data_IF_606442533556
#
_entry.id   IF_606442533556
#
_cell.length_a   1.000
_cell.length_b   1.000
_cell.length_c   1.000
_cell.angle_alpha   90.00
_cell.angle_beta   90.00
_cell.angle_gamma   90.00
#
_symmetry.space_group_name_H-M   'P 1'
#
loop_
_entity.id
_entity.type
_entity.pdbx_description
1 polymer ?
#
# COMPACT_ATOMS: atom_id res chain seq x y z
N UNK A 1 23.91 -27.88 -21.40
CA UNK A 1 23.14 -28.62 -22.91
C UNK A 1 21.99 -29.00 -22.51
N UNK A 2 20.85 -28.76 -22.03
CA UNK A 2 19.42 -29.28 -22.30
C UNK A 2 18.34 -28.22 -22.45
N UNK A 3 17.65 -28.24 -23.24
CA UNK A 3 16.27 -27.46 -23.87
C UNK A 3 16.14 -26.04 -22.72
N UNK A 4 16.20 -25.39 -23.97
CA UNK A 4 15.08 -24.20 -23.92
C UNK A 4 13.73 -24.00 -23.83
N UNK A 5 12.99 -22.83 -22.62
CA UNK A 5 11.77 -22.91 -22.84
C UNK A 5 10.95 -22.88 -24.26
N UNK A 6 10.05 -23.61 -24.95
CA UNK A 6 9.03 -23.60 -26.22
C UNK A 6 7.65 -22.61 -25.55
N UNK A 7 7.47 -21.29 -26.20
CA UNK A 7 6.73 -20.32 -26.26
C UNK A 7 5.34 -21.21 -27.06
N UNK A 8 4.43 -21.20 -26.72
CA UNK A 8 2.96 -21.57 -27.14
C UNK A 8 1.78 -20.76 -26.84
N UNK A 9 1.58 -19.16 -27.24
CA UNK A 9 0.37 -18.58 -27.14
C UNK A 9 -0.47 -19.46 -28.53
N UNK A 10 -1.98 -19.50 -28.60
CA UNK A 10 -2.79 -18.82 -29.18
C UNK A 10 -3.88 -18.66 -28.32
N UNK A 11 -5.31 -18.48 -28.38
CA UNK A 11 -5.93 -17.89 -29.76
C UNK A 11 -7.10 -16.98 -29.52
N UNK A 12 -7.54 -16.22 -30.10
CA UNK A 12 -8.52 -15.07 -30.60
C UNK A 12 -10.05 -15.74 -30.26
N UNK A 13 -10.72 -14.75 -29.25
CA UNK A 13 -12.05 -15.27 -29.05
C UNK A 13 -12.81 -14.14 -29.33
N UNK A 14 -12.63 -12.72 -30.78
CA UNK A 14 -13.67 -12.20 -30.86
C UNK A 14 -15.14 -12.55 -30.90
N UNK A 15 -16.23 -12.09 -29.91
CA UNK A 15 -17.88 -12.79 -30.11
C UNK A 15 -17.96 -10.96 -30.27
N UNK A 16 -18.52 -10.77 -31.51
CA UNK A 16 -19.61 -9.38 -31.89
C UNK A 16 -20.81 -10.32 -31.65
N UNK A 17 -21.72 -9.73 -30.63
CA UNK A 17 -23.42 -10.04 -30.73
C UNK A 17 -23.57 -8.64 -30.69
N UNK A 18 -24.47 -8.65 -32.21
CA UNK A 18 -25.57 -7.64 -32.48
C UNK A 18 -26.69 -7.75 -31.77
N UNK A 19 -27.32 -6.80 -31.11
CA UNK A 19 -28.94 -6.91 -30.52
C UNK A 19 -29.19 -5.10 -30.88
N UNK A 20 -30.11 -4.86 -31.41
CA UNK A 20 -30.54 -3.81 -31.66
C UNK A 20 -31.83 -4.02 -31.40
N UNK A 21 -32.91 -2.48 -31.65
CA UNK A 21 -34.19 -2.18 -31.02
C UNK A 21 -34.42 -2.29 -29.70
N UNK A 22 -34.91 -1.00 -29.35
CA UNK A 22 -36.64 -0.49 -29.08
C UNK A 22 -37.00 -0.34 -27.83
N UNK A 23 -36.52 0.80 -26.88
CA UNK A 23 -37.60 1.01 -25.81
C UNK A 23 -37.58 2.08 -25.24
N UNK A 24 -38.57 2.99 -25.74
CA UNK A 24 -38.69 4.53 -25.51
C UNK A 24 -40.02 4.09 -24.52
N UNK A 25 -39.36 4.17 -22.75
CA UNK A 25 -39.48 4.25 -21.66
C UNK A 25 -39.51 5.10 -20.75
N UNK A 26 -40.38 6.15 -20.93
CA UNK A 26 -40.54 7.84 -19.87
C UNK A 26 -40.17 6.83 -18.77
N UNK A 27 -39.41 6.81 -18.10
CA UNK A 27 -38.41 6.21 -17.03
C UNK A 27 -38.80 7.39 -15.83
N UNK A 28 -39.89 7.69 -14.82
CA UNK A 28 -40.03 9.08 -13.59
C UNK A 28 -38.17 8.83 -13.17
N UNK A 29 -37.69 10.21 -13.26
CA UNK A 29 -36.72 9.95 -12.34
C UNK A 29 -36.98 9.91 -10.59
N UNK A 30 -36.17 8.62 -10.30
CA UNK A 30 -36.54 8.13 -9.13
C UNK A 30 -34.98 8.11 -8.80
N UNK A 31 -34.83 9.35 -8.05
CA UNK A 31 -33.38 9.32 -6.99
C UNK A 31 -32.92 8.30 -6.24
N UNK A 32 -32.42 7.47 -6.94
CA UNK A 32 -31.55 6.32 -5.94
C UNK A 32 -29.97 6.33 -6.34
N UNK A 33 -29.18 6.98 -7.24
CA UNK A 33 -27.52 6.53 -6.58
C UNK A 33 -27.87 5.88 -5.95
N UNK A 34 -26.87 4.61 -6.43
CA UNK A 34 -26.20 3.69 -5.72
C UNK A 34 -24.79 3.36 -6.33
N UNK A 35 -23.95 4.02 -6.00
CA UNK A 35 -22.30 3.26 -5.80
C UNK A 35 -22.21 3.30 -4.14
N UNK A 36 -22.20 1.84 -2.95
CA UNK A 36 -21.07 1.85 -1.79
C UNK A 36 -19.94 2.59 -2.60
N UNK A 37 -19.56 3.20 -3.00
CA UNK A 37 -18.32 3.78 -2.87
C UNK A 37 -17.83 3.63 -1.21
N UNK A 38 -16.93 2.27 -0.93
CA UNK A 38 -16.12 2.44 0.37
C UNK A 38 -16.31 3.97 0.53
N UNK A 39 -16.44 4.34 1.82
CA UNK A 39 -16.63 5.69 1.96
C UNK A 39 -15.00 5.17 2.20
N UNK A 40 -14.04 6.34 1.92
CA UNK A 40 -13.06 6.36 2.03
C UNK A 40 -13.79 7.28 3.52
N UNK A 41 -13.55 6.95 4.71
CA UNK A 41 -14.22 7.45 6.14
C UNK A 41 -12.59 8.55 6.24
N UNK A 42 -12.35 9.50 6.41
CA UNK A 42 -11.36 10.07 6.35
C UNK A 42 -10.92 9.59 7.71
N UNK A 43 -9.48 9.09 7.77
CA UNK A 43 -9.31 8.85 8.69
C UNK A 43 -9.32 10.01 10.15
N UNK A 44 -10.30 9.51 11.33
CA UNK A 44 -10.60 10.55 12.20
C UNK A 44 -8.66 11.56 12.97
N UNK A 45 -8.90 12.89 12.14
CA UNK A 45 -7.95 13.10 12.60
C UNK A 45 -8.22 13.22 14.30
N UNK A 46 -7.26 12.49 14.48
CA UNK A 46 -7.20 12.18 16.51
C UNK A 46 -6.72 13.67 16.76
N UNK A 47 -7.55 14.24 17.49
CA UNK A 47 -7.32 15.96 18.26
C UNK A 47 -6.12 15.27 18.97
N UNK A 48 -4.92 16.10 18.85
CA UNK A 48 -4.14 15.96 19.89
C UNK A 48 -4.67 17.04 21.21
N UNK A 49 -4.57 16.56 22.56
CA UNK A 49 -3.38 15.81 23.04
C UNK A 49 -3.95 14.88 23.85
N UNK A 50 -3.01 13.58 23.56
CA UNK A 50 -3.70 12.13 23.83
C UNK A 50 -2.79 12.39 25.19
N UNK A 51 -3.25 11.29 26.44
CA UNK A 51 -2.64 11.80 27.87
C UNK A 51 -1.48 10.76 27.65
N UNK A 52 -0.22 11.57 28.79
CA UNK A 52 0.91 11.59 28.29
C UNK A 52 1.49 9.84 28.69
N UNK A 53 0.73 8.99 28.70
CA UNK A 53 0.77 7.87 29.15
C UNK A 53 1.02 6.94 27.44
N UNK A 54 0.77 6.91 26.66
CA UNK A 54 0.18 6.62 25.43
C UNK A 54 2.12 6.83 24.24
N UNK A 55 2.45 8.07 24.50
CA UNK A 55 3.61 8.90 23.83
C UNK A 55 4.39 8.63 24.46
N UNK A 56 5.26 7.68 25.58
CA UNK A 56 5.95 6.93 25.61
C UNK A 56 6.56 5.69 25.07
N UNK A 57 5.50 5.38 24.30
CA UNK A 57 5.87 3.62 23.72
C UNK A 57 5.89 3.75 22.19
N UNK A 58 5.61 4.75 21.82
CA UNK A 58 5.39 5.24 20.41
C UNK A 58 7.29 5.42 19.81
N UNK A 59 8.09 6.09 20.44
CA UNK A 59 9.43 6.88 19.88
C UNK A 59 10.31 6.09 20.88
N UNK A 60 9.87 5.33 22.08
CA UNK A 60 10.69 4.89 23.34
C UNK A 60 12.00 3.78 22.34
N UNK A 61 11.36 2.90 21.69
CA UNK A 61 11.98 1.55 20.84
C UNK A 61 13.50 2.14 19.93
N UNK A 62 12.91 3.62 19.21
CA UNK A 62 13.43 4.50 18.25
C UNK A 62 14.97 5.19 18.98
N UNK A 63 14.62 5.57 20.04
CA UNK A 63 15.29 6.00 21.36
C UNK A 63 16.29 5.44 22.16
N UNK A 64 15.99 3.70 22.47
CA UNK A 64 17.07 3.15 22.69
C UNK A 64 17.80 2.83 22.16
N UNK A 65 17.21 2.53 20.13
CA UNK A 65 18.18 2.31 19.07
C UNK A 65 19.32 2.87 19.00
N UNK A 66 18.82 4.56 19.28
CA UNK A 66 19.95 5.73 18.80
C UNK A 66 20.55 5.59 20.32
N UNK A 67 20.48 5.27 21.11
CA UNK A 67 21.48 5.34 22.47
C UNK A 67 22.52 3.96 22.18
N UNK A 68 22.11 3.18 21.71
CA UNK A 68 22.95 1.63 21.35
C UNK A 68 23.60 1.99 19.94
N UNK A 69 23.18 2.05 19.33
CA UNK A 69 24.05 2.13 17.92
C UNK A 69 23.68 3.14 16.82
N UNK A 70 23.48 4.38 17.40
CA UNK A 70 22.75 6.02 16.70
C UNK A 70 24.46 5.80 16.29
N UNK A 71 25.80 5.17 16.52
CA UNK A 71 27.15 5.42 15.69
C UNK A 71 27.29 4.68 14.78
N UNK A 72 26.27 3.34 14.86
CA UNK A 72 26.80 2.38 13.28
C UNK A 72 25.89 3.06 11.89
N UNK A 73 26.64 3.08 10.96
CA UNK A 73 26.52 3.18 9.84
C UNK A 73 26.39 1.81 9.07
N UNK A 74 24.95 1.94 8.39
CA UNK A 74 24.62 0.76 7.74
C UNK A 74 23.78 0.83 6.09
N UNK A 75 23.82 0.24 4.77
CA UNK A 75 23.45 0.47 3.78
C UNK A 75 22.13 0.31 3.80
N UNK A 76 20.90 1.25 3.00
CA UNK A 76 19.66 0.95 2.69
C UNK A 76 19.30 -0.65 2.37
N UNK A 77 20.24 -1.60 2.01
CA UNK A 77 20.08 -2.97 1.67
C UNK A 77 19.60 -3.65 2.82
N UNK A 78 20.97 -3.78 3.88
CA UNK A 78 21.23 -4.13 4.68
C UNK A 78 19.73 -4.12 5.93
N UNK A 79 19.47 -2.61 5.79
CA UNK A 79 18.01 -2.09 6.14
C UNK A 79 16.52 -3.00 5.88
N UNK A 80 16.95 -3.63 4.66
CA UNK A 80 15.51 -3.76 3.63
C UNK A 80 15.65 -5.17 4.39
N UNK A 81 16.51 -5.85 4.45
CA UNK A 81 17.05 -7.47 4.75
C UNK A 81 16.10 -7.32 5.83
N UNK A 82 16.74 -6.90 7.11
CA UNK A 82 16.14 -6.68 8.42
C UNK A 82 14.66 -6.62 9.06
N UNK A 83 14.30 -5.48 7.90
CA UNK A 83 12.86 -5.37 7.73
C UNK A 83 11.85 -6.63 7.29
N UNK A 84 12.64 -7.09 6.14
CA UNK A 84 11.99 -8.57 5.66
C UNK A 84 12.19 -9.48 6.90
N UNK A 85 13.15 -9.74 7.80
CA UNK A 85 13.06 -10.82 8.58
C UNK A 85 12.47 -10.70 9.40
N UNK A 86 11.91 -9.13 9.93
CA UNK A 86 10.66 -8.60 11.07
C UNK A 86 9.98 -9.39 10.69
N UNK A 87 9.51 -8.75 9.43
CA UNK A 87 7.75 -9.40 8.68
C UNK A 87 7.64 -10.55 8.59
N UNK A 88 8.63 -11.64 8.86
CA UNK A 88 8.58 -12.91 8.48
C UNK A 88 7.97 -13.76 9.32
N UNK A 89 8.89 -12.81 10.80
CA UNK A 89 8.35 -12.98 12.23
C UNK A 89 6.97 -12.94 12.93
N UNK A 90 6.33 -11.74 12.12
CA UNK A 90 5.38 -11.06 12.55
C UNK A 90 4.55 -10.04 11.61
N UNK A 91 3.92 -11.15 10.87
CA UNK A 91 3.23 -11.13 9.43
C UNK A 91 1.97 -9.80 9.64
N UNK A 92 1.61 -9.92 11.22
CA UNK A 92 0.68 -8.35 11.42
C UNK A 92 1.13 -7.15 10.80
N UNK A 93 2.55 -6.81 10.75
CA UNK A 93 2.52 -5.68 10.21
C UNK A 93 3.47 -5.16 8.80
N UNK A 94 2.91 -6.33 8.28
CA UNK A 94 3.32 -6.01 6.62
C UNK A 94 3.00 -5.09 5.96
N UNK A 95 1.58 -4.48 6.26
CA UNK A 95 1.15 -3.57 5.53
C UNK A 95 1.91 -2.12 6.16
N UNK A 96 2.56 -2.06 7.43
CA UNK A 96 3.10 -1.28 7.75
C UNK A 96 4.48 -0.51 7.26
N UNK A 97 4.94 -1.82 6.64
CA UNK A 97 6.43 -2.07 7.04
C UNK A 97 6.57 -1.69 5.67
N UNK A 98 5.81 -2.15 4.61
CA UNK A 98 5.55 -1.75 2.71
C UNK A 98 5.11 -0.61 2.60
N UNK A 99 4.55 0.21 3.85
CA UNK A 99 4.32 1.90 3.27
C UNK A 99 5.70 2.40 4.20
N UNK A 100 6.36 1.96 5.07
CA UNK A 100 7.56 2.35 5.45
C UNK A 100 8.46 2.04 4.09
N UNK A 101 9.02 1.07 3.82
CA UNK A 101 9.61 0.69 2.35
C UNK A 101 9.06 1.97 1.65
N UNK A 102 8.08 2.27 1.30
CA UNK A 102 7.90 2.94 -0.25
C UNK A 102 8.15 4.21 0.20
N UNK A 103 8.00 4.80 1.16
CA UNK A 103 8.55 6.17 1.56
C UNK A 103 9.80 6.23 1.38
N UNK A 104 10.76 5.29 2.18
CA UNK A 104 12.10 5.27 2.06
C UNK A 104 12.63 5.31 0.24
N UNK A 105 12.23 4.73 -0.25
CA UNK A 105 12.34 4.37 -1.37
C UNK A 105 12.12 5.67 -2.72
N UNK A 106 11.65 6.59 -2.17
CA UNK A 106 11.17 7.84 -2.90
C UNK A 106 11.76 8.81 -2.97
N UNK A 107 12.73 8.75 -2.34
CA UNK A 107 14.22 9.84 -2.57
C UNK A 107 13.62 11.26 -2.50
N UNK A 108 14.57 11.90 -1.84
CA UNK A 108 14.58 13.37 -1.37
C UNK A 108 15.44 14.46 -2.12
N UNK A 109 16.05 13.58 -3.06
CA UNK A 109 17.01 14.28 -4.14
C UNK A 109 16.31 14.99 -5.29
N UNK A 110 14.78 15.19 -5.15
CA UNK A 110 14.15 15.94 -6.28
C UNK A 110 13.94 17.48 -5.26
N UNK A 111 13.82 17.40 -4.31
CA UNK A 111 13.87 18.74 -3.47
C UNK A 111 15.10 19.46 -3.40
N UNK A 112 15.66 19.88 -4.48
CA UNK A 112 16.64 20.72 -5.27
C UNK A 112 16.07 21.49 -6.30
N UNK A 113 15.13 22.11 -6.68
CA UNK A 113 14.58 23.08 -7.64
C UNK A 113 14.09 24.28 -6.65
#
# INVERSE_FOLDING_TARGET
>A
MTASPVDESPDHGAVRLSGGCGGSGRLRLRRSARPLCYAAEPIPRIPHPLPEAALYFTDRGIEELEERRGDESVTLSWLADRLRAFVDGNPEFEDAVERLATYLARDDSDDED
#
